data_IF_255987373639
#
_entry.id   IF_255987373639
#
_cell.length_a   1.000
_cell.length_b   1.000
_cell.length_c   1.000
_cell.angle_alpha   90.00
_cell.angle_beta   90.00
_cell.angle_gamma   90.00
#
_symmetry.space_group_name_H-M   'P 1'
#
loop_
_entity.id
_entity.type
_entity.pdbx_description
1 polymer ?
#
# COMPACT_ATOMS: atom_id res chain seq x y z
N UNK A 1 -5.92 -12.65 -5.77
CA UNK A 1 -5.47 -11.15 -4.77
C UNK A 1 -4.55 -11.38 -3.68
N UNK A 2 -3.38 -10.73 -4.01
CA UNK A 2 -2.90 -10.76 -2.49
C UNK A 2 -3.47 -9.91 -1.69
N UNK A 3 -4.46 -10.14 -0.40
CA UNK A 3 -5.25 -9.00 0.21
C UNK A 3 -4.41 -8.58 1.23
N UNK A 4 -4.06 -7.56 1.97
CA UNK A 4 -3.21 -7.06 3.06
C UNK A 4 -4.24 -7.74 4.25
N UNK A 5 -3.51 -8.47 5.11
CA UNK A 5 -4.54 -9.29 6.07
C UNK A 5 -5.74 -8.87 6.64
N UNK A 6 -6.71 -9.65 6.13
CA UNK A 6 -8.18 -9.29 6.55
C UNK A 6 -8.90 -8.03 6.12
N UNK A 7 -7.65 -6.97 5.39
CA UNK A 7 -8.68 -5.98 4.94
C UNK A 7 -9.17 -5.78 3.11
N UNK A 8 -9.98 -5.29 3.28
CA UNK A 8 -10.81 -4.92 1.33
C UNK A 8 -9.86 -4.68 0.77
N UNK A 9 -8.56 -3.98 1.35
CA UNK A 9 -7.80 -2.92 0.54
C UNK A 9 -6.59 -3.88 0.23
N UNK A 10 -6.34 -4.11 -1.16
CA UNK A 10 -5.18 -4.27 -2.07
C UNK A 10 -4.15 -3.48 -1.99
N UNK A 11 -3.11 -4.39 -2.35
CA UNK A 11 -1.72 -3.66 -2.73
C UNK A 11 -1.57 -2.72 -4.12
N UNK A 12 -2.74 -2.90 -4.70
CA UNK A 12 -2.65 -2.11 -6.29
C UNK A 12 -3.50 -0.88 -5.71
N UNK A 13 -4.37 -0.60 -4.50
CA UNK A 13 -4.81 0.63 -3.66
C UNK A 13 -4.01 1.97 -2.97
N UNK A 14 -3.13 0.86 -2.60
CA UNK A 14 -1.82 1.75 -2.00
C UNK A 14 -1.43 2.34 -2.92
N UNK A 15 -0.77 1.53 -3.72
CA UNK A 15 0.61 1.78 -4.73
C UNK A 15 -0.69 2.86 -5.60
N UNK A 16 -1.77 3.03 -6.09
CA UNK A 16 -2.36 3.95 -6.16
C UNK A 16 -2.66 5.39 -5.35
N UNK A 17 -2.79 5.16 -4.21
CA UNK A 17 -2.72 6.21 -3.40
C UNK A 17 -1.58 6.82 -3.64
N UNK A 18 -0.23 5.85 -2.71
CA UNK A 18 1.17 7.12 -3.27
C UNK A 18 0.90 7.30 -4.96
N UNK A 19 0.77 6.88 -5.86
CA UNK A 19 1.08 7.39 -7.62
C UNK A 19 -0.57 8.50 -7.47
N UNK A 20 -1.08 8.83 -6.90
CA UNK A 20 -1.75 10.55 -6.30
C UNK A 20 -1.26 11.22 -5.75
N UNK A 21 -0.17 10.92 -5.08
CA UNK A 21 0.68 11.49 -4.29
C UNK A 21 0.47 11.47 -2.77
N UNK A 22 -0.29 10.82 -2.45
CA UNK A 22 -0.39 10.74 -0.86
C UNK A 22 0.96 10.02 -0.45
N UNK A 23 0.78 10.73 1.38
CA UNK A 23 2.27 9.98 1.92
C UNK A 23 1.71 8.87 2.86
N UNK A 24 2.29 8.14 3.47
CA UNK A 24 2.68 7.05 4.10
C UNK A 24 1.95 7.73 5.05
N UNK A 25 2.09 9.26 6.16
CA UNK A 25 1.32 8.91 7.13
C UNK A 25 -0.35 9.20 6.77
N UNK A 26 -0.90 9.81 5.80
CA UNK A 26 -1.97 10.48 5.28
C UNK A 26 -2.74 8.75 5.29
N UNK A 27 -1.80 8.16 4.37
CA UNK A 27 -2.64 6.53 4.05
C UNK A 27 -2.83 5.88 5.46
N UNK A 28 -1.98 6.04 6.42
CA UNK A 28 -2.26 5.58 7.71
C UNK A 28 -3.58 6.18 8.43
N UNK A 29 -3.56 7.66 8.59
CA UNK A 29 -4.46 8.06 9.34
C UNK A 29 -5.92 7.98 8.32
N UNK A 30 -5.62 7.94 7.09
CA UNK A 30 -7.26 7.52 6.64
C UNK A 30 -7.69 6.10 6.92
N UNK A 31 -6.03 5.11 6.94
CA UNK A 31 -7.08 3.55 7.43
C UNK A 31 -5.56 3.45 8.06
N UNK A 32 -6.53 3.41 9.40
CA UNK A 32 -5.53 2.72 10.94
C UNK A 32 -5.22 1.39 10.54
N UNK A 33 -5.60 0.64 10.23
CA UNK A 33 -5.74 -0.75 10.17
C UNK A 33 -4.46 -0.88 9.22
N UNK A 34 -3.82 0.15 8.37
CA UNK A 34 -2.41 -0.10 7.61
C UNK A 34 -1.65 0.07 8.13
N UNK A 35 -0.41 -0.54 8.64
CA UNK A 35 0.61 -0.01 9.06
C UNK A 35 1.60 0.58 8.34
N UNK A 36 2.61 1.39 8.67
CA UNK A 36 3.61 1.90 7.41
C UNK A 36 4.61 0.60 6.55
N UNK A 37 4.67 -0.61 7.88
CA UNK A 37 5.18 -1.78 7.20
C UNK A 37 4.53 -2.36 6.27
N UNK A 38 3.27 -2.61 6.04
CA UNK A 38 2.45 -2.98 5.04
C UNK A 38 2.49 -1.93 3.94
N UNK A 39 2.60 -0.89 4.01
CA UNK A 39 2.61 -0.06 2.52
C UNK A 39 4.27 -0.16 2.19
N UNK A 40 5.55 -0.50 2.77
CA UNK A 40 6.40 -0.68 2.99
C UNK A 40 6.63 -2.16 2.05
N UNK A 41 6.13 -2.63 2.20
CA UNK A 41 5.56 -4.45 1.52
C UNK A 41 5.22 -4.19 0.43
N UNK A 42 4.20 -3.51 0.23
CA UNK A 42 3.40 -3.39 -1.25
C UNK A 42 4.33 -2.55 -1.89
N UNK A 43 5.34 -1.72 -1.67
CA UNK A 43 6.54 -0.95 -2.57
C UNK A 43 7.62 -2.14 -2.78
N UNK A 44 8.02 -3.18 -1.95
CA UNK A 44 8.96 -3.97 -1.93
C UNK A 44 8.21 -5.17 -3.46
N UNK A 45 6.44 -5.23 -3.16
CA UNK A 45 6.04 -5.87 -3.77
C UNK A 45 5.96 -5.44 -5.32
N UNK A 46 5.44 -4.03 -5.38
CA UNK A 46 5.78 -3.62 -6.95
C UNK A 46 7.35 -3.59 -7.38
N UNK A 47 8.12 -3.35 -6.38
CA UNK A 47 9.87 -2.84 -7.22
C UNK A 47 10.19 -4.40 -7.56
N UNK A 48 10.09 -5.59 -7.05
CA UNK A 48 10.18 -7.07 -7.25
C UNK A 48 9.78 -7.53 -8.17
N UNK A 49 8.25 -7.17 -8.89
CA UNK A 49 8.01 -7.30 -9.63
C UNK A 49 8.16 -6.05 -10.48
N UNK A 50 9.28 -6.19 -11.52
CA UNK A 50 9.96 -5.10 -12.43
C UNK A 50 8.79 -4.50 -13.32
N UNK A 51 7.98 -3.91 -12.58
CA UNK A 51 6.80 -2.80 -13.68
C UNK A 51 7.28 -1.39 -13.66
N UNK A 52 8.43 -1.33 -13.75
CA UNK A 52 9.30 -0.08 -13.91
C UNK A 52 9.51 -0.14 -15.07
#
# INVERSE_FOLDING_TARGET
>A
KPCIRQMRITVYDVLAWLAAGMSHAEIVDDFPELTETDIRACLEFAADRNIL
#
